data_IF_485270028876
#
_entry.id   IF_485270028876
#
_cell.length_a   1.000
_cell.length_b   1.000
_cell.length_c   1.000
_cell.angle_alpha   90.00
_cell.angle_beta   90.00
_cell.angle_gamma   90.00
#
_symmetry.space_group_name_H-M   'P 1'
#
loop_
_entity.id
_entity.type
_entity.pdbx_description
1 polymer ?
#
# COMPACT_ATOMS: atom_id res chain seq x y z
N UNK A 1 50.05 7.17 -2.38
CA UNK A 1 49.44 7.97 -3.69
C UNK A 1 48.95 6.65 -4.90
N UNK A 2 47.84 6.57 -5.06
CA UNK A 2 47.22 6.01 -5.98
C UNK A 2 47.55 6.32 -7.39
N UNK A 3 48.72 5.62 -8.45
CA UNK A 3 49.33 6.11 -9.25
C UNK A 3 48.42 5.83 -10.88
N UNK A 4 48.06 6.93 -11.61
CA UNK A 4 47.44 7.24 -12.39
C UNK A 4 47.21 6.03 -13.73
N UNK A 5 47.95 5.06 -13.40
CA UNK A 5 48.05 3.78 -14.56
C UNK A 5 47.27 2.60 -13.70
N UNK A 6 47.52 2.40 -12.63
CA UNK A 6 46.57 1.91 -11.58
C UNK A 6 45.02 2.34 -11.77
N UNK A 7 44.97 3.16 -11.74
CA UNK A 7 43.08 3.91 -11.89
C UNK A 7 42.91 3.20 -13.46
N UNK A 8 43.84 3.50 -14.69
CA UNK A 8 43.46 3.53 -15.65
C UNK A 8 43.06 2.01 -15.93
N UNK A 9 43.43 0.69 -15.20
CA UNK A 9 43.85 0.04 -15.43
C UNK A 9 42.42 -1.40 -14.77
N UNK A 10 42.12 -0.41 -13.25
CA UNK A 10 40.97 -1.09 -13.06
C UNK A 10 39.91 -0.54 -13.89
N UNK A 11 39.62 0.70 -14.13
CA UNK A 11 38.61 1.56 -15.34
C UNK A 11 38.60 0.35 -16.32
N UNK A 12 39.89 -0.10 -16.93
CA UNK A 12 39.31 -0.90 -17.68
C UNK A 12 38.91 -2.57 -17.60
N UNK A 13 39.24 -3.04 -16.51
CA UNK A 13 39.01 -3.82 -15.89
C UNK A 13 37.69 -4.06 -15.65
N UNK A 14 37.09 -3.25 -15.18
CA UNK A 14 35.66 -2.99 -14.98
C UNK A 14 34.66 -3.05 -15.95
N UNK A 15 35.21 -2.18 -17.20
CA UNK A 15 35.09 -2.25 -18.58
C UNK A 15 34.67 -3.73 -19.02
N UNK A 16 35.49 -4.13 -18.63
CA UNK A 16 35.71 -5.45 -19.81
C UNK A 16 34.63 -6.83 -19.05
N UNK A 17 34.14 -6.73 -17.22
CA UNK A 17 33.58 -7.28 -16.33
C UNK A 17 31.79 -6.64 -17.01
N UNK A 18 32.02 -5.71 -16.97
CA UNK A 18 30.52 -5.06 -17.73
C UNK A 18 30.15 -5.42 -18.86
N UNK A 19 30.89 -5.60 -19.83
CA UNK A 19 30.70 -5.80 -21.46
C UNK A 19 30.48 -7.10 -21.37
N UNK A 20 31.06 -7.92 -20.50
CA UNK A 20 30.59 -10.00 -20.36
C UNK A 20 29.31 -10.01 -19.41
N UNK A 21 29.42 -9.50 -18.69
CA UNK A 21 27.64 -9.13 -17.89
C UNK A 21 26.65 -9.04 -18.89
N UNK A 22 27.23 -8.19 -19.88
CA UNK A 22 25.57 -7.60 -21.02
C UNK A 22 25.85 -8.78 -22.08
N UNK A 23 27.09 -9.22 -22.94
CA UNK A 23 26.99 -10.55 -23.37
C UNK A 23 26.05 -11.70 -22.65
N UNK A 24 26.49 -12.04 -21.25
CA UNK A 24 26.13 -13.64 -20.44
C UNK A 24 24.63 -12.76 -20.93
N UNK A 25 23.41 -11.66 -20.37
CA UNK A 25 21.84 -11.43 -20.34
C UNK A 25 21.68 -11.27 -21.95
N UNK A 26 22.27 -10.75 -23.11
CA UNK A 26 21.94 -10.74 -23.83
C UNK A 26 21.87 -12.21 -24.52
N UNK A 27 22.78 -13.17 -24.69
CA UNK A 27 22.47 -14.58 -24.62
C UNK A 27 21.82 -15.16 -23.88
N UNK A 28 21.00 -14.58 -22.89
CA UNK A 28 19.99 -15.37 -22.31
C UNK A 28 18.87 -14.86 -22.65
N UNK A 29 18.51 -13.60 -23.13
CA UNK A 29 17.44 -13.23 -23.89
C UNK A 29 16.98 -13.45 -25.08
N UNK A 30 18.36 -14.47 -25.97
CA UNK A 30 18.49 -14.74 -27.16
C UNK A 30 17.62 -16.06 -27.00
N UNK A 31 18.04 -16.73 -25.95
CA UNK A 31 17.46 -18.49 -25.50
C UNK A 31 16.18 -18.44 -25.29
N UNK A 32 15.72 -17.13 -24.60
CA UNK A 32 14.29 -16.96 -24.27
C UNK A 32 13.40 -17.34 -25.83
N UNK A 33 13.87 -16.11 -26.49
CA UNK A 33 13.35 -15.38 -27.86
C UNK A 33 13.41 -16.61 -28.63
N UNK A 34 14.36 -17.55 -28.61
CA UNK A 34 14.25 -18.86 -29.41
C UNK A 34 13.35 -19.89 -28.68
N UNK A 35 13.31 -20.10 -27.15
CA UNK A 35 12.40 -21.26 -26.99
C UNK A 35 11.21 -20.44 -27.54
N UNK A 36 10.80 -18.93 -27.18
CA UNK A 36 9.21 -18.72 -27.73
C UNK A 36 9.05 -18.93 -29.01
N UNK A 37 9.99 -19.01 -29.59
CA UNK A 37 9.91 -19.32 -31.00
C UNK A 37 9.31 -20.15 -31.67
N UNK A 38 10.73 -21.60 -30.85
CA UNK A 38 10.34 -22.74 -31.09
C UNK A 38 9.14 -23.52 -30.27
N UNK A 39 8.61 -22.84 -29.45
CA UNK A 39 7.42 -23.24 -28.59
C UNK A 39 6.27 -22.62 -29.25
N UNK A 40 6.47 -21.96 -30.45
CA UNK A 40 5.53 -21.19 -31.26
C UNK A 40 4.96 -22.62 -32.12
N UNK A 41 5.38 -23.96 -32.11
CA UNK A 41 4.50 -24.63 -33.11
C UNK A 41 3.29 -24.69 -32.75
N UNK A 42 1.93 -23.78 -33.12
CA UNK A 42 0.85 -23.66 -33.60
C UNK A 42 0.06 -24.29 -32.15
N UNK A 43 -0.14 -23.43 -30.82
CA UNK A 43 -1.16 -23.69 -29.79
C UNK A 43 -2.29 -23.56 -31.04
N UNK A 44 -3.26 -24.13 -31.39
CA UNK A 44 -4.33 -23.84 -32.21
C UNK A 44 -4.75 -22.80 -32.16
N UNK A 45 -4.55 -22.22 -33.10
CA UNK A 45 -5.25 -20.00 -32.70
C UNK A 45 -6.33 -20.62 -32.00
N UNK A 46 -6.51 -20.27 -30.60
CA UNK A 46 -7.35 -19.94 -29.63
C UNK A 46 -8.64 -19.37 -30.34
N UNK A 47 -9.29 -18.93 -31.10
CA UNK A 47 -10.10 -18.45 -31.48
C UNK A 47 -11.08 -17.29 -30.69
N UNK A 48 -9.90 -16.48 -30.00
CA UNK A 48 -10.31 -16.27 -28.44
C UNK A 48 -11.87 -14.81 -28.91
N UNK A 49 -11.99 -14.58 -30.50
CA UNK A 49 -12.88 -13.99 -31.11
C UNK A 49 -13.96 -14.64 -31.32
N UNK A 50 -13.94 -15.85 -31.76
CA UNK A 50 -15.05 -17.16 -31.77
C UNK A 50 -15.90 -17.61 -30.63
N UNK A 51 -15.50 -17.38 -29.51
CA UNK A 51 -15.94 -17.16 -27.89
C UNK A 51 -17.17 -16.44 -27.96
N UNK A 52 -18.41 -16.22 -28.92
CA UNK A 52 -19.06 -15.31 -28.47
C UNK A 52 -18.82 -14.83 -26.84
N UNK A 53 -18.77 -13.89 -26.44
CA UNK A 53 -18.55 -12.91 -25.01
C UNK A 53 -20.05 -13.56 -24.68
N UNK A 54 -19.53 -14.76 -23.42
CA UNK A 54 -20.78 -14.62 -22.56
C UNK A 54 -21.21 -13.52 -21.81
N UNK A 55 -22.23 -12.48 -22.14
CA UNK A 55 -22.40 -11.40 -21.77
C UNK A 55 -22.80 -11.49 -20.10
N UNK A 56 -21.90 -11.44 -19.85
CA UNK A 56 -21.99 -11.09 -18.20
C UNK A 56 -23.37 -10.17 -18.02
N UNK A 57 -24.16 -10.56 -17.35
CA UNK A 57 -25.70 -9.81 -16.88
C UNK A 57 -24.34 -9.15 -16.02
N UNK A 58 -24.30 -7.72 -16.59
CA UNK A 58 -23.95 -6.66 -15.79
C UNK A 58 -25.12 -6.59 -14.27
N UNK A 59 -24.78 -7.15 -13.45
CA UNK A 59 -25.79 -6.52 -12.13
C UNK A 59 -26.00 -5.09 -12.34
N UNK A 60 -27.16 -4.78 -12.29
CA UNK A 60 -27.37 -3.42 -12.03
C UNK A 60 -27.00 -2.55 -10.50
N UNK A 61 -25.94 -2.03 -10.97
CA UNK A 61 -25.46 -1.36 -9.76
C UNK A 61 -26.32 -0.62 -8.53
N UNK A 62 -26.22 -0.55 -7.47
CA UNK A 62 -27.56 0.34 -6.52
C UNK A 62 -27.19 1.53 -6.90
N UNK A 63 -27.58 2.48 -6.44
CA UNK A 63 -27.16 3.94 -6.73
C UNK A 63 -25.92 4.36 -5.67
N UNK A 64 -26.34 3.88 -4.50
CA UNK A 64 -25.03 3.69 -3.18
C UNK A 64 -23.77 3.41 -3.67
N UNK A 65 -23.25 2.15 -4.63
CA UNK A 65 -22.60 1.72 -5.45
C UNK A 65 -21.96 2.54 -6.04
N UNK A 66 -22.95 3.20 -6.99
CA UNK A 66 -22.54 4.09 -8.13
C UNK A 66 -21.82 5.42 -7.27
N UNK A 67 -22.02 6.02 -6.88
CA UNK A 67 -21.46 7.42 -5.68
C UNK A 67 -20.66 6.55 -5.15
N UNK A 68 -19.87 5.83 -4.24
CA UNK A 68 -19.16 4.90 -3.72
C UNK A 68 -17.78 4.69 -4.81
N UNK A 69 -18.48 4.07 -6.11
CA UNK A 69 -17.64 4.17 -7.17
C UNK A 69 -17.21 5.62 -7.78
N UNK A 70 -17.75 6.93 -7.49
CA UNK A 70 -17.89 7.70 -8.35
C UNK A 70 -16.57 8.94 -7.29
N UNK A 71 -17.17 8.81 -6.24
CA UNK A 71 -16.70 9.59 -4.62
C UNK A 71 -14.77 8.84 -4.59
N UNK A 72 -14.99 6.98 -5.12
CA UNK A 72 -13.33 6.77 -4.77
C UNK A 72 -12.62 7.04 -6.31
N UNK A 73 -13.19 7.86 -7.54
CA UNK A 73 -12.88 7.95 -8.41
C UNK A 73 -11.71 9.27 -8.32
N UNK A 74 -12.66 10.09 -7.57
CA UNK A 74 -12.34 11.39 -7.36
C UNK A 74 -11.06 11.50 -6.50
N UNK A 75 -11.23 10.75 -5.09
CA UNK A 75 -10.08 10.43 -4.03
C UNK A 75 -8.94 9.61 -4.88
N UNK A 76 -8.94 8.90 -6.28
CA UNK A 76 -8.07 8.26 -6.63
C UNK A 76 -7.42 9.36 -7.63
N UNK A 77 -7.69 10.56 -7.91
CA UNK A 77 -7.09 11.96 -8.39
C UNK A 77 -6.55 12.69 -7.48
N UNK A 78 -6.37 12.63 -5.75
CA UNK A 78 -6.10 13.31 -5.04
C UNK A 78 -4.30 13.47 -4.86
N UNK A 79 -3.82 14.55 -4.98
CA UNK A 79 -2.85 15.14 -5.46
C UNK A 79 -2.33 16.23 -4.51
N UNK A 80 -1.20 16.64 -4.00
CA UNK A 80 -0.31 17.91 -3.56
C UNK A 80 -1.03 19.35 -3.99
N UNK A 81 -1.65 19.44 -5.23
CA UNK A 81 -2.07 20.34 -6.20
C UNK A 81 -3.58 20.42 -6.28
N UNK A 82 -4.65 19.73 -5.88
CA UNK A 82 -5.81 19.97 -6.12
C UNK A 82 -6.53 19.04 -4.98
N UNK A 83 -6.10 18.54 -3.59
CA UNK A 83 -7.09 18.10 -2.88
C UNK A 83 -7.92 18.72 -2.14
N UNK A 84 -8.11 20.21 -2.13
CA UNK A 84 -8.72 21.29 -1.79
C UNK A 84 -10.12 21.36 -2.89
N UNK A 85 -9.51 21.44 -3.75
CA UNK A 85 -10.43 20.69 -5.32
C UNK A 85 -11.39 19.70 -5.55
N UNK A 86 -11.02 19.01 -4.72
CA UNK A 86 -11.42 17.14 -5.29
C UNK A 86 -12.35 17.43 -3.67
N UNK A 87 -11.64 17.85 -2.35
CA UNK A 87 -12.83 17.62 -1.16
C UNK A 87 -13.48 18.50 -1.24
N UNK A 88 -13.75 19.91 -1.82
CA UNK A 88 -14.83 20.65 -1.86
C UNK A 88 -16.05 19.87 -2.94
N UNK A 89 -15.41 19.40 -4.44
CA UNK A 89 -16.34 18.47 -5.08
C UNK A 89 -16.57 17.42 -4.55
N UNK A 90 -16.49 16.61 -4.14
CA UNK A 90 -17.09 15.67 -2.99
C UNK A 90 -17.61 16.39 -1.93
N UNK A 91 -17.76 17.29 -1.31
CA UNK A 91 -18.87 17.89 -0.60
C UNK A 91 -19.94 18.18 -0.98
N UNK A 92 -19.92 19.19 -2.39
CA UNK A 92 -20.85 19.68 -3.13
C UNK A 92 -21.92 18.58 -3.53
N UNK A 93 -21.08 17.44 -4.30
CA UNK A 93 -21.56 16.37 -5.53
C UNK A 93 -22.54 15.29 -4.36
N UNK A 94 -22.04 15.51 -3.50
CA UNK A 94 -22.50 14.02 -3.12
C UNK A 94 -22.96 13.91 -1.32
N UNK A 95 -21.76 14.61 -0.10
CA UNK A 95 -22.12 14.66 0.89
C UNK A 95 -23.16 15.54 1.77
N UNK A 96 -23.54 17.15 0.59
CA UNK A 96 -24.13 17.83 0.73
C UNK A 96 -25.82 17.95 0.10
N UNK A 97 -25.41 16.55 -0.76
CA UNK A 97 -27.07 16.38 -1.94
C UNK A 97 -27.96 15.73 -1.33
N UNK A 98 -27.06 14.36 -0.21
CA UNK A 98 -28.44 13.41 0.26
C UNK A 98 -28.36 13.81 2.12
N UNK A 99 -29.80 13.66 2.74
CA UNK A 99 -29.30 13.91 3.83
C UNK A 99 -30.42 12.36 4.77
N UNK A 100 -30.31 12.25 6.25
CA UNK A 100 -30.53 11.63 7.06
C UNK A 100 -29.51 10.21 7.08
N UNK A 101 -29.92 9.43 6.92
CA UNK A 101 -29.40 8.03 6.83
C UNK A 101 -28.43 7.87 5.71
N UNK A 102 -29.01 8.12 4.35
CA UNK A 102 -28.10 8.37 3.60
C UNK A 102 -27.04 9.00 3.39
N UNK A 103 -27.27 10.07 3.52
CA UNK A 103 -26.01 10.88 3.93
C UNK A 103 -24.74 10.82 5.05
N UNK A 104 -24.84 9.65 6.00
CA UNK A 104 -24.32 9.33 6.82
C UNK A 104 -23.47 8.03 6.15
N UNK A 105 -24.28 7.16 5.51
CA UNK A 105 -23.60 5.88 5.13
C UNK A 105 -22.77 6.27 3.65
N UNK A 106 -23.02 7.53 2.89
CA UNK A 106 -21.84 7.85 1.92
C UNK A 106 -20.60 8.71 2.92
N UNK A 107 -21.24 9.09 3.83
CA UNK A 107 -20.13 9.71 4.56
C UNK A 107 -18.78 8.79 4.70
N UNK A 108 -19.78 7.66 5.96
CA UNK A 108 -19.49 6.50 6.40
C UNK A 108 -18.44 5.59 5.41
N UNK A 109 -18.42 5.51 4.29
CA UNK A 109 -18.37 4.58 3.04
C UNK A 109 -16.95 5.53 2.51
N UNK A 110 -17.32 6.88 2.80
CA UNK A 110 -15.98 8.07 1.79
C UNK A 110 -14.49 7.63 3.05
N UNK A 111 -14.85 7.85 4.32
CA UNK A 111 -13.96 7.91 5.38
C UNK A 111 -13.38 6.60 5.22
N UNK A 112 -14.08 5.14 4.65
CA UNK A 112 -13.64 4.26 5.13
C UNK A 112 -12.46 3.55 3.77
N UNK A 113 -12.81 4.37 2.54
CA UNK A 113 -12.67 4.69 1.37
C UNK A 113 -10.82 5.61 1.79
N UNK A 114 -11.03 6.24 2.28
CA UNK A 114 -9.69 7.59 2.54
C UNK A 114 -9.09 6.69 3.63
N UNK A 115 -9.39 6.23 5.09
CA UNK A 115 -9.23 5.37 5.72
C UNK A 115 -8.09 4.62 5.30
N UNK A 116 -8.40 3.49 4.28
CA UNK A 116 -8.01 2.22 3.51
C UNK A 116 -6.38 3.26 2.87
N UNK A 117 -7.24 4.06 1.71
CA UNK A 117 -6.13 4.88 1.18
C UNK A 117 -4.96 5.43 1.83
N UNK A 118 -5.20 5.60 3.39
CA UNK A 118 -4.03 6.97 4.22
C UNK A 118 -2.83 5.76 4.36
N UNK A 119 -3.52 4.36 4.81
CA UNK A 119 -3.21 3.27 5.17
C UNK A 119 -2.16 2.62 3.82
N UNK A 120 -2.03 1.95 2.72
CA UNK A 120 -2.01 1.99 1.53
C UNK A 120 -0.94 2.71 1.03
N UNK A 121 -1.48 3.64 1.05
CA UNK A 121 -0.59 4.92 0.24
C UNK A 121 0.15 6.47 1.31
N UNK A 122 1.13 5.75 2.17
CA UNK A 122 1.66 6.46 3.09
C UNK A 122 2.09 8.18 2.49
N UNK A 123 2.96 8.12 1.20
CA UNK A 123 3.39 9.43 0.78
C UNK A 123 2.18 10.21 0.45
N UNK A 124 0.95 10.10 0.69
CA UNK A 124 -0.90 11.26 0.74
C UNK A 124 -1.15 11.04 1.90
N UNK A 125 -0.68 10.67 3.10
CA UNK A 125 -1.58 10.99 4.29
C UNK A 125 -1.50 12.22 4.89
N UNK A 126 -0.65 13.33 4.81
CA UNK A 126 -0.55 14.48 5.03
C UNK A 126 -2.19 15.19 4.34
N UNK A 127 -1.96 14.57 2.98
CA UNK A 127 -3.26 15.17 1.96
C UNK A 127 -4.56 14.12 2.27
N UNK A 128 -4.77 13.91 2.70
CA UNK A 128 -6.06 12.98 3.22
C UNK A 128 -6.18 13.46 4.68
N UNK A 129 -5.21 13.86 6.09
CA UNK A 129 -5.87 14.83 6.64
C UNK A 129 -5.96 16.12 6.69
N UNK A 130 -5.71 16.87 5.55
CA UNK A 130 -5.90 18.23 4.95
C UNK A 130 -7.31 17.62 4.41
N UNK A 131 -7.99 16.41 3.95
CA UNK A 131 -9.18 16.23 3.82
C UNK A 131 -10.58 16.19 4.30
N UNK A 132 -9.99 15.70 5.40
CA UNK A 132 -10.36 15.41 6.95
C UNK A 132 -10.98 17.02 7.61
N UNK A 133 -9.36 17.88 7.71
CA UNK A 133 -10.02 18.82 7.98
C UNK A 133 -10.62 19.94 7.30
N UNK A 134 -11.31 19.99 6.04
CA UNK A 134 -11.75 20.50 5.39
C UNK A 134 -13.17 20.01 5.19
N UNK A 135 -13.36 18.93 5.60
CA UNK A 135 -14.46 18.29 6.32
C UNK A 135 -15.56 19.00 7.32
N UNK A 136 -14.25 19.18 8.41
CA UNK A 136 -14.72 20.01 9.42
C UNK A 136 -14.94 21.13 9.09
N UNK A 137 -14.35 22.16 9.25
CA UNK A 137 -14.82 23.76 8.32
C UNK A 137 -15.77 23.66 7.73
N UNK A 138 -16.21 22.77 7.32
CA UNK A 138 -17.76 23.08 6.60
C UNK A 138 -18.76 22.38 7.53
N UNK A 139 -18.44 22.20 8.38
CA UNK A 139 -19.26 22.23 9.65
C UNK A 139 -19.87 20.43 9.56
N UNK A 140 -19.04 19.49 8.37
CA UNK A 140 -19.56 17.70 8.50
C UNK A 140 -18.81 17.72 9.83
N UNK A 141 -18.99 16.64 10.56
CA UNK A 141 -18.83 16.32 12.08
C UNK A 141 -18.48 15.09 11.89
N UNK A 142 -17.08 14.91 11.66
CA UNK A 142 -16.27 13.44 11.48
C UNK A 142 -15.76 12.91 12.80
N UNK A 143 -14.96 13.48 13.63
CA UNK A 143 -14.54 13.33 14.40
C UNK A 143 -14.80 11.93 15.46
N UNK A 144 -16.10 11.80 15.44
CA UNK A 144 -16.16 10.85 16.41
C UNK A 144 -15.71 9.21 15.35
N UNK A 145 -16.34 9.84 14.62
CA UNK A 145 -15.92 8.39 13.06
C UNK A 145 -14.61 8.35 13.52
N UNK A 146 -13.05 9.52 13.26
CA UNK A 146 -12.27 9.36 12.97
C UNK A 146 -11.53 8.71 14.48
N UNK A 147 -12.48 8.84 15.21
CA UNK A 147 -12.07 8.51 16.95
C UNK A 147 -12.37 7.01 16.76
N UNK A 148 -13.47 6.51 16.35
CA UNK A 148 -14.08 5.29 16.02
C UNK A 148 -13.30 4.16 14.97
N UNK A 149 -12.97 4.76 13.98
CA UNK A 149 -11.97 4.01 12.65
C UNK A 149 -10.60 4.08 13.45
N UNK A 150 -10.02 5.12 14.31
CA UNK A 150 -8.73 5.19 15.33
C UNK A 150 -8.94 3.34 15.44
N UNK A 151 -9.50 3.76 16.86
CA UNK A 151 -10.38 2.16 17.70
C UNK A 151 -9.98 1.07 16.88
N UNK A 152 -10.70 1.07 15.98
CA UNK A 152 -10.55 0.07 15.09
C UNK A 152 -9.76 -0.56 14.22
N UNK A 153 -8.86 0.17 13.59
CA UNK A 153 -7.54 -0.39 13.12
C UNK A 153 -6.48 -0.38 14.26
N UNK A 154 -6.43 -0.02 15.26
CA UNK A 154 -5.80 0.28 16.79
C UNK A 154 -5.74 -2.07 16.29
N UNK A 155 -6.19 -2.38 16.48
CA UNK A 155 -6.52 -3.61 16.42
C UNK A 155 -5.72 -4.57 15.50
N UNK A 156 -5.76 -4.20 14.54
CA UNK A 156 -4.35 -4.34 13.22
C UNK A 156 -3.22 -4.56 13.77
N UNK A 157 -2.68 -3.58 14.38
CA UNK A 157 -1.41 -3.45 15.08
C UNK A 157 -1.47 -4.45 16.41
N UNK A 158 -2.24 -5.41 16.98
CA UNK A 158 -2.17 -6.40 17.68
C UNK A 158 -2.26 -8.08 17.09
N UNK A 159 -2.91 -7.70 16.12
CA UNK A 159 -3.34 -9.12 15.38
C UNK A 159 -2.06 -10.03 15.26
N UNK A 160 -1.34 -11.03 16.10
CA UNK A 160 -0.57 -11.62 15.48
C UNK A 160 -0.83 -13.10 14.70
N UNK A 161 -0.65 -12.54 13.21
CA UNK A 161 -0.38 -13.10 12.13
C UNK A 161 0.52 -13.68 12.50
N UNK A 162 1.09 -15.03 12.88
CA UNK A 162 2.36 -15.82 12.06
C UNK A 162 2.68 -16.07 11.15
N UNK A 163 3.19 -14.20 11.01
CA UNK A 163 3.99 -14.49 9.30
C UNK A 163 5.30 -15.66 9.48
N UNK A 164 4.61 -16.66 8.74
CA UNK A 164 5.82 -17.73 8.27
C UNK A 164 6.80 -17.21 7.88
N UNK A 165 8.09 -17.11 8.40
CA UNK A 165 9.66 -16.39 7.59
C UNK A 165 9.45 -17.23 6.18
N UNK A 166 9.38 -16.08 4.92
CA UNK A 166 9.61 -16.69 3.57
C UNK A 166 11.45 -16.59 3.36
N UNK A 167 12.10 -16.94 4.07
CA UNK A 167 13.82 -17.07 3.70
C UNK A 167 14.15 -17.19 2.25
N UNK A 168 13.44 -17.56 1.68
CA UNK A 168 13.94 -17.31 -0.20
C UNK A 168 12.37 -17.28 -0.89
N UNK A 169 12.11 -16.41 -1.63
CA UNK A 169 10.61 -16.72 -2.62
C UNK A 169 10.88 -17.44 -3.27
N UNK A 170 9.99 -18.61 -3.48
CA UNK A 170 9.53 -19.48 -4.52
C UNK A 170 8.24 -19.39 -4.85
N UNK A 171 8.02 -20.35 -6.03
CA UNK A 171 6.70 -19.75 -6.23
C UNK A 171 5.75 -20.31 -5.62
N UNK A 172 5.83 -21.35 -4.86
CA UNK A 172 4.67 -21.94 -3.74
C UNK A 172 4.34 -21.08 -2.62
N UNK A 173 5.44 -19.70 -2.29
CA UNK A 173 5.20 -18.98 -1.13
C UNK A 173 5.19 -17.50 -1.20
N UNK A 174 4.80 -17.58 -2.95
CA UNK A 174 5.13 -15.88 -3.09
C UNK A 174 4.21 -14.88 -2.68
N UNK A 175 3.03 -15.59 -2.44
CA UNK A 175 1.94 -15.13 -2.19
C UNK A 175 1.83 -14.69 -0.69
N UNK A 176 2.23 -15.53 0.12
CA UNK A 176 2.90 -15.41 1.40
C UNK A 176 3.84 -14.10 1.30
N UNK A 177 4.71 -13.92 0.71
CA UNK A 177 5.42 -12.61 1.13
C UNK A 177 4.78 -11.42 0.64
N UNK A 178 4.05 -11.69 -0.59
CA UNK A 178 3.24 -10.35 -0.98
C UNK A 178 2.32 -10.13 0.19
N UNK A 179 1.47 -10.94 0.77
CA UNK A 179 0.78 -10.64 1.77
C UNK A 179 1.75 -9.83 3.01
N UNK A 180 2.98 -10.96 3.27
CA UNK A 180 3.39 -9.75 4.46
C UNK A 180 4.40 -8.68 4.10
N UNK A 181 4.47 -8.63 3.12
CA UNK A 181 4.86 -6.30 2.84
C UNK A 181 3.74 -6.14 2.45
N UNK A 182 2.30 -6.63 2.09
CA UNK A 182 1.08 -5.02 2.20
C UNK A 182 0.95 -5.40 3.65
N UNK A 183 1.05 -6.54 4.82
CA UNK A 183 0.96 -6.12 6.24
C UNK A 183 1.82 -4.96 6.70
N UNK A 184 3.52 -5.42 6.61
CA UNK A 184 4.03 -4.22 6.73
C UNK A 184 3.94 -2.85 6.50
N UNK A 185 3.54 -2.87 5.07
CA UNK A 185 2.96 -1.24 4.63
C UNK A 185 1.66 -0.89 5.27
N UNK A 186 1.07 -2.09 5.51
CA UNK A 186 -0.42 -1.27 6.04
C UNK A 186 -0.16 -0.40 7.47
N UNK A 187 0.79 -1.53 8.78
CA UNK A 187 0.71 -0.95 9.80
C UNK A 187 2.03 0.11 9.49
N UNK A 188 2.76 0.43 8.98
CA UNK A 188 3.52 1.64 8.55
C UNK A 188 2.80 3.23 8.08
N UNK A 189 1.70 2.82 6.99
CA UNK A 189 1.13 3.49 6.79
C UNK A 189 -0.13 4.52 8.23
N UNK A 190 -0.40 3.16 8.68
CA UNK A 190 -1.39 3.57 10.24
C UNK A 190 -0.61 4.56 10.99
N UNK A 191 0.82 3.99 11.04
CA UNK A 191 1.69 5.01 11.90
C UNK A 191 1.52 5.88 11.65
N UNK A 192 2.09 6.10 10.52
CA UNK A 192 2.02 7.52 9.66
C UNK A 192 1.03 8.28 9.56
N UNK A 193 -0.41 7.79 9.24
CA UNK A 193 -1.71 8.68 9.38
C UNK A 193 -2.19 9.22 10.67
N UNK A 194 -2.03 8.44 11.75
CA UNK A 194 -2.41 8.59 12.99
C UNK A 194 -1.53 9.77 13.74
N UNK A 195 -0.33 9.65 13.28
CA UNK A 195 0.63 11.09 13.51
C UNK A 195 0.29 11.89 12.77
N UNK A 196 0.14 11.95 11.87
CA UNK A 196 -0.26 13.29 11.06
C UNK A 196 -1.62 13.93 11.41
N UNK A 197 -2.93 12.95 12.31
CA UNK A 197 -3.53 13.16 12.35
C UNK A 197 -3.87 13.70 13.97
N UNK A 198 -2.47 13.70 14.30
CA UNK A 198 -2.60 14.11 15.47
C UNK A 198 -1.90 15.52 16.18
N UNK A 199 -0.59 15.66 14.88
CA UNK A 199 -0.42 16.61 14.71
C UNK A 199 -1.28 18.01 13.87
N UNK A 200 -2.62 17.58 13.28
CA UNK A 200 -3.34 18.12 13.05
C UNK A 200 -4.61 18.65 13.76
N UNK A 201 -4.40 18.46 15.04
CA UNK A 201 -4.89 18.26 16.09
C UNK A 201 -7.18 17.41 15.89
N UNK A 202 -6.52 16.03 15.27
CA UNK A 202 -7.60 15.41 14.74
C UNK A 202 -8.55 14.39 16.01
N UNK A 203 -7.30 13.94 16.70
CA UNK A 203 -7.44 13.19 17.06
C UNK A 203 -6.82 13.52 18.82
N UNK A 204 -7.57 13.09 19.69
CA UNK A 204 -6.88 13.41 21.11
C UNK A 204 -5.32 12.63 21.37
N UNK A 205 -4.26 13.36 22.65
CA UNK A 205 -3.03 12.96 22.69
C UNK A 205 -3.52 11.32 23.04
N UNK A 206 -4.36 11.13 24.19
CA UNK A 206 -4.63 9.62 24.56
C UNK A 206 -4.70 8.26 23.55
N UNK A 207 -5.37 8.84 22.17
CA UNK A 207 -5.53 7.98 20.82
C UNK A 207 -4.50 7.96 20.57
N UNK A 208 -3.58 8.94 20.26
CA UNK A 208 -2.19 8.93 20.01
C UNK A 208 -1.49 7.88 21.33
N UNK A 209 -1.08 8.14 22.30
CA UNK A 209 -0.26 7.36 23.09
C UNK A 209 -0.68 6.14 23.14
N UNK A 210 -2.21 5.66 23.25
CA UNK A 210 -2.31 4.03 23.08
C UNK A 210 -1.33 3.19 21.88
N UNK A 211 -1.85 4.36 20.79
CA UNK A 211 -1.42 3.83 19.09
C UNK A 211 0.26 3.72 19.37
N UNK A 212 0.88 4.71 20.22
CA UNK A 212 2.19 4.25 20.24
C UNK A 212 2.53 3.35 21.21
N UNK A 213 2.06 3.17 22.82
CA UNK A 213 2.47 2.19 23.61
C UNK A 213 2.06 0.84 23.33
N UNK A 214 0.85 0.41 22.01
CA UNK A 214 0.46 -0.64 21.73
C UNK A 214 2.31 -0.99 20.37
N UNK A 215 2.59 -0.08 19.53
CA UNK A 215 3.65 0.00 18.58
C UNK A 215 5.22 -0.44 19.51
N UNK A 216 4.97 0.42 20.83
CA UNK A 216 6.72 -0.13 21.61
C UNK A 216 6.45 -1.66 22.26
N UNK A 217 4.70 -1.62 22.64
CA UNK A 217 4.85 -3.07 22.76
C UNK A 217 5.29 -4.47 22.04
N UNK A 218 4.68 -3.88 20.50
CA UNK A 218 5.00 -4.91 19.75
C UNK A 218 6.71 -4.71 19.53
N UNK A 219 7.09 -3.89 19.53
CA UNK A 219 8.73 -4.03 19.02
C UNK A 219 9.47 -4.59 20.66
N UNK A 220 9.22 -4.61 22.02
CA UNK A 220 9.59 -5.36 22.85
C UNK A 220 9.50 -6.78 22.91
N UNK A 221 8.18 -7.03 22.76
CA UNK A 221 7.54 -8.54 22.44
C UNK A 221 8.81 -9.01 21.08
N UNK A 222 8.64 -8.59 20.22
CA UNK A 222 9.65 -9.07 18.88
C UNK A 222 11.06 -8.92 19.36
N UNK A 223 12.01 -8.39 20.08
CA UNK A 223 12.90 -8.13 20.39
C UNK A 223 13.21 -9.50 21.52
N UNK A 224 11.97 -9.57 22.55
CA UNK A 224 12.17 -10.81 23.08
C UNK A 224 12.31 -11.87 22.72
N UNK A 225 11.15 -12.22 21.59
CA UNK A 225 11.19 -13.63 20.84
C UNK A 225 13.04 -13.49 20.04
N UNK A 226 13.06 -12.50 19.72
CA UNK A 226 14.71 -12.44 18.66
C UNK A 226 15.96 -13.14 19.78
N UNK A 227 15.42 -12.80 21.16
CA UNK A 227 16.52 -13.39 22.15
C UNK A 227 16.88 -15.00 22.15
N UNK A 228 15.55 -15.56 21.95
CA UNK A 228 15.40 -16.68 21.62
C UNK A 228 16.08 -17.53 20.22
N UNK A 229 16.63 -16.61 19.44
CA UNK A 229 17.03 -17.05 18.27
C UNK A 229 18.79 -17.16 18.14
N UNK A 230 19.28 -17.89 17.28
CA UNK A 230 20.84 -17.88 16.49
C UNK A 230 21.00 -16.82 16.30
N UNK A 231 22.21 -15.93 16.75
CA UNK A 231 23.12 -14.96 16.67
C UNK A 231 22.80 -14.36 14.91
N UNK A 232 23.16 -15.60 13.89
CA UNK A 232 22.82 -14.82 12.56
C UNK A 232 21.38 -14.76 12.21
N UNK A 233 20.44 -15.21 13.10
CA UNK A 233 19.26 -14.85 12.49
C UNK A 233 18.47 -13.38 12.96
N UNK A 234 19.05 -13.06 14.25
CA UNK A 234 18.30 -12.24 15.29
C UNK A 234 18.24 -11.11 14.49
N UNK A 235 19.34 -10.44 13.23
CA UNK A 235 19.09 -8.99 12.95
C UNK A 235 18.42 -9.22 11.53
N UNK A 236 18.35 -10.25 11.58
CA UNK A 236 17.54 -10.50 9.97
C UNK A 236 15.79 -10.53 10.65
N UNK A 237 15.85 -10.61 11.68
CA UNK A 237 14.54 -11.44 12.37
C UNK A 237 13.94 -9.89 12.77
N UNK A 238 14.50 -8.63 13.09
CA UNK A 238 14.55 -7.53 13.41
C UNK A 238 14.22 -6.65 12.58
N UNK A 239 15.19 -6.50 10.80
CA UNK A 239 14.77 -5.90 9.92
C UNK A 239 13.53 -6.41 9.56
N UNK A 240 13.04 -7.76 9.60
CA UNK A 240 11.98 -7.92 8.86
C UNK A 240 10.49 -7.38 9.84
N UNK A 241 10.67 -7.20 11.39
CA UNK A 241 9.63 -7.46 11.87
C UNK A 241 9.25 -6.14 12.62
N UNK A 242 10.75 -5.15 12.24
CA UNK A 242 10.00 -3.40 13.36
C UNK A 242 10.07 -2.21 11.89
#
# INVERSE_FOLDING_TARGET
MVDYESLVTYKNKEKKIAVKQLDTNFNYIDSILKRIQTNGESLPAKNWRAEKPTFIKVQKKSIKEIIEGDINIELNKLSPKNYSEITHKIIKNWITRYEGQQREDILSSTLDNLFTKAFTQPIYCPYYVLFLKIFIEQGIQVENVIQSKCDKFKNILIEKKETSRVKTVTDENYDDFCNNLKQKNFKLGYSQFVGELYNNKLISVLVFLESVDIMISNINNKIAESENLAEDLKSEFIEDNI
#
